data_IF_672847925569
#
_entry.id   IF_672847925569
#
_cell.length_a   1.000
_cell.length_b   1.000
_cell.length_c   1.000
_cell.angle_alpha   90.00
_cell.angle_beta   90.00
_cell.angle_gamma   90.00
#
_symmetry.space_group_name_H-M   'P 1'
#
loop_
_entity.id
_entity.type
_entity.pdbx_description
1 polymer ?
#
# COMPACT_ATOMS: atom_id res chain seq x y z
N UNK A 1 12.65 19.46 9.97
CA UNK A 1 12.63 18.15 9.74
C UNK A 1 12.49 17.84 8.06
N UNK A 2 13.19 16.71 8.10
CA UNK A 2 13.01 16.11 6.61
C UNK A 2 11.89 15.76 6.21
N UNK A 3 11.61 15.95 5.03
CA UNK A 3 10.04 15.35 4.32
C UNK A 3 10.44 13.86 4.36
N UNK A 4 9.04 13.06 4.13
CA UNK A 4 9.22 11.76 4.49
C UNK A 4 9.60 11.13 2.67
N UNK A 5 8.92 11.95 2.47
CA UNK A 5 9.34 11.79 0.49
C UNK A 5 10.56 12.05 -0.03
N UNK A 6 11.45 12.93 0.92
CA UNK A 6 12.56 13.19 0.68
C UNK A 6 13.54 11.78 0.71
N UNK A 7 13.60 11.22 2.23
CA UNK A 7 14.09 10.75 2.79
C UNK A 7 13.60 9.20 1.70
N UNK A 8 12.48 8.57 1.37
CA UNK A 8 12.45 7.77 0.69
C UNK A 8 13.22 7.81 -0.80
N UNK A 9 13.02 9.02 -1.56
CA UNK A 9 13.55 9.64 -2.52
C UNK A 9 14.97 9.10 -2.51
N UNK A 10 15.74 9.69 -1.11
CA UNK A 10 17.14 9.19 -0.83
C UNK A 10 17.09 7.80 -0.70
N UNK A 11 16.38 6.94 -0.05
CA UNK A 11 17.02 5.33 -0.17
C UNK A 11 16.37 5.09 -1.93
N UNK A 12 15.96 5.31 -2.55
CA UNK A 12 15.81 4.91 -4.11
C UNK A 12 16.93 5.04 -4.68
N UNK A 13 17.42 6.18 -4.50
CA UNK A 13 18.49 6.62 -5.28
C UNK A 13 19.65 5.68 -4.49
N UNK A 14 19.81 5.30 -3.23
CA UNK A 14 20.53 4.09 -3.11
C UNK A 14 20.49 2.65 -3.31
N UNK A 15 19.00 2.65 -3.66
CA UNK A 15 18.59 1.31 -4.43
C UNK A 15 18.56 1.67 -5.94
N UNK A 16 19.12 2.54 -6.39
CA UNK A 16 19.44 2.64 -7.69
C UNK A 16 18.03 2.28 -8.81
N UNK A 17 17.00 2.99 -8.37
CA UNK A 17 15.62 2.76 -8.52
C UNK A 17 15.21 3.89 -9.92
N UNK A 18 15.31 3.79 -11.12
CA UNK A 18 14.79 4.59 -12.19
C UNK A 18 13.18 5.09 -12.09
N UNK A 19 13.08 6.13 -12.11
CA UNK A 19 11.80 6.72 -12.22
C UNK A 19 11.02 7.05 -10.99
N UNK A 20 11.24 6.62 -9.68
CA UNK A 20 10.69 6.80 -8.48
C UNK A 20 10.25 8.21 -8.20
N UNK A 21 8.96 8.48 -8.07
CA UNK A 21 8.54 9.25 -7.32
C UNK A 21 7.85 9.34 -6.46
N UNK A 22 8.32 9.75 -5.20
CA UNK A 22 7.57 9.62 -3.56
C UNK A 22 6.12 10.35 -3.70
N UNK A 23 5.57 9.88 -2.79
CA UNK A 23 4.07 10.44 -2.59
C UNK A 23 2.95 9.43 -3.70
N UNK A 24 3.76 9.39 -4.87
CA UNK A 24 2.89 8.40 -6.07
C UNK A 24 3.07 6.90 -6.39
N UNK A 25 4.46 6.97 -5.70
CA UNK A 25 4.89 5.37 -5.64
C UNK A 25 5.20 5.26 -4.34
N UNK A 26 4.81 3.53 -4.48
CA UNK A 26 5.61 3.13 -3.30
C UNK A 26 6.93 1.81 -4.16
N UNK A 27 7.80 2.04 -2.82
CA UNK A 27 8.77 1.32 -3.31
C UNK A 27 8.52 -0.52 -2.91
N UNK A 28 8.88 -1.11 -3.60
CA UNK A 28 8.35 -2.58 -3.34
C UNK A 28 10.05 -3.45 -3.22
N UNK A 29 10.33 -4.01 -2.18
CA UNK A 29 11.32 -5.27 -1.97
C UNK A 29 11.12 -6.53 -1.58
N UNK A 30 11.42 -7.51 -2.61
CA UNK A 30 10.81 -8.89 -2.83
C UNK A 30 11.75 -10.01 -2.36
N UNK A 31 12.76 -9.75 -0.63
CA UNK A 31 13.30 -11.17 -0.39
C UNK A 31 12.60 -12.41 -0.14
N UNK A 32 12.99 -13.16 -0.39
CA UNK A 32 12.61 -14.66 0.14
C UNK A 32 11.11 -14.69 0.48
N UNK A 33 10.44 -15.00 -0.75
CA UNK A 33 8.65 -14.99 -0.69
C UNK A 33 8.15 -14.02 0.13
N UNK A 34 8.61 -12.77 0.72
CA UNK A 34 8.41 -11.73 1.42
C UNK A 34 8.31 -10.82 0.48
N UNK A 35 6.96 -9.75 0.83
CA UNK A 35 7.06 -8.39 -0.47
C UNK A 35 7.07 -7.75 0.32
N UNK A 36 7.66 -6.67 0.70
CA UNK A 36 7.65 -5.08 1.90
C UNK A 36 7.39 -4.03 0.74
N UNK A 37 6.17 -2.92 1.11
CA UNK A 37 6.08 -1.99 0.24
C UNK A 37 6.52 -1.03 1.29
N UNK A 38 7.26 -0.21 1.09
CA UNK A 38 7.27 1.12 1.55
C UNK A 38 6.88 2.52 0.69
N UNK A 39 6.25 3.21 1.73
CA UNK A 39 5.28 4.66 1.04
C UNK A 39 5.19 5.76 2.07
N UNK A 40 4.94 6.53 1.62
CA UNK A 40 4.92 8.10 2.64
C UNK A 40 3.13 8.14 2.58
N UNK A 41 2.90 8.49 3.96
CA UNK A 41 1.73 8.90 4.28
C UNK A 41 1.42 9.71 5.80
N UNK A 42 1.11 10.79 5.53
CA UNK A 42 0.63 11.66 6.33
C UNK A 42 2.56 12.56 6.56
N UNK A 43 2.96 12.75 6.09
CA UNK A 43 4.60 12.75 6.20
C UNK A 43 5.39 11.92 7.02
N UNK A 44 4.70 10.94 7.10
CA UNK A 44 5.46 9.54 7.59
C UNK A 44 5.91 8.26 6.87
N UNK A 45 6.97 7.68 7.02
CA UNK A 45 7.38 6.46 6.18
C UNK A 45 6.64 5.46 7.02
N UNK A 46 6.45 4.47 6.22
CA UNK A 46 5.13 3.92 6.40
C UNK A 46 5.34 2.25 5.64
N UNK A 47 5.21 1.15 6.45
CA UNK A 47 5.20 -0.28 5.72
C UNK A 47 4.74 -1.29 5.85
N UNK A 48 3.85 -1.76 4.95
CA UNK A 48 3.16 -2.93 4.79
C UNK A 48 3.56 -4.00 3.84
N UNK A 49 3.65 -5.52 4.71
CA UNK A 49 4.16 -6.71 4.38
C UNK A 49 3.44 -7.94 4.36
N UNK A 50 3.75 -8.16 2.63
CA UNK A 50 3.62 -9.89 2.82
C UNK A 50 3.89 -10.63 2.33
N UNK A 51 3.89 -11.81 3.19
CA UNK A 51 4.61 -13.31 3.06
C UNK A 51 3.77 -14.12 2.20
N UNK A 52 4.13 -14.54 1.71
CA UNK A 52 3.40 -16.31 0.46
C UNK A 52 2.78 -17.09 1.52
N UNK A 53 3.55 -16.96 2.75
CA UNK A 53 3.09 -18.52 3.27
C UNK A 53 2.53 -17.61 4.84
N UNK A 54 1.08 -17.46 4.95
CA UNK A 54 0.51 -17.43 6.86
C UNK A 54 -1.01 -17.12 6.33
N UNK A 55 -1.62 -16.70 7.38
CA UNK A 55 -3.00 -16.32 7.28
C UNK A 55 -3.54 -15.73 7.34
N UNK A 56 -2.90 -13.84 7.36
CA UNK A 56 -2.70 -13.45 7.07
C UNK A 56 -1.59 -12.86 5.91
N UNK A 57 -2.00 -13.01 4.70
CA UNK A 57 -0.59 -12.23 3.79
C UNK A 57 -0.22 -11.05 3.81
N UNK A 58 -0.99 -9.71 4.59
CA UNK A 58 -0.88 -8.41 4.87
C UNK A 58 -0.63 -8.14 5.81
N UNK A 59 0.28 -7.75 6.78
CA UNK A 59 0.69 -7.11 7.76
C UNK A 59 0.62 -5.56 7.51
N UNK A 60 0.70 -4.63 8.54
CA UNK A 60 0.97 -3.11 8.36
C UNK A 60 1.87 -3.34 9.91
N UNK A 61 3.06 -2.65 9.56
CA UNK A 61 4.21 -2.33 10.58
C UNK A 61 4.76 -1.01 10.07
N UNK A 62 5.20 -0.01 11.98
CA UNK A 62 5.67 1.27 11.35
C UNK A 62 7.17 1.07 10.86
N UNK A 63 7.44 1.91 9.91
CA UNK A 63 9.06 2.01 9.72
C UNK A 63 8.91 3.30 10.00
N UNK A 64 8.94 3.75 10.82
CA UNK A 64 9.02 4.95 11.57
C UNK A 64 10.09 6.04 11.20
N UNK A 65 11.26 4.84 10.95
CA UNK A 65 12.58 5.84 11.02
C UNK A 65 13.31 5.70 9.71
N UNK A 66 13.91 6.51 8.72
CA UNK A 66 14.82 6.18 7.49
C UNK A 66 16.09 5.35 7.80
N UNK A 67 16.66 5.54 8.69
CA UNK A 67 17.51 4.58 9.06
C UNK A 67 17.35 3.04 9.32
N UNK A 68 16.23 3.30 9.93
CA UNK A 68 15.72 1.42 9.81
C UNK A 68 15.26 1.21 8.65
N UNK A 69 14.76 1.60 8.02
CA UNK A 69 14.25 1.48 6.51
C UNK A 69 15.61 1.05 5.84
N UNK A 70 16.67 1.97 5.67
CA UNK A 70 17.84 2.35 4.79
C UNK A 70 18.55 0.54 5.27
N UNK A 71 18.46 0.40 7.02
CA UNK A 71 19.11 -0.33 7.42
C UNK A 71 18.21 -2.12 6.94
N UNK A 72 17.04 -1.51 6.88
CA UNK A 72 16.30 -3.30 6.58
C UNK A 72 16.43 -4.01 4.78
N UNK A 73 16.33 -2.11 4.09
CA UNK A 73 16.78 -2.67 2.60
C UNK A 73 18.03 -2.84 2.15
N UNK A 74 19.01 -2.63 3.18
CA UNK A 74 20.26 -3.45 3.28
C UNK A 74 20.74 -5.36 3.87
N UNK A 75 19.78 -5.25 4.75
CA UNK A 75 19.71 -6.30 5.81
C UNK A 75 18.86 -7.78 5.26
N UNK A 76 17.68 -6.93 4.27
CA UNK A 76 16.79 -8.14 3.93
C UNK A 76 17.57 -8.70 2.56
N UNK A 77 18.72 -8.96 1.48
CA UNK A 77 19.13 -8.95 0.71
C UNK A 77 18.71 -8.93 -0.63
N UNK A 78 18.93 -7.83 -1.24
CA UNK A 78 17.58 -7.57 -2.24
C UNK A 78 17.91 -8.44 -3.65
N UNK A 79 16.84 -8.90 -3.66
CA UNK A 79 16.47 -10.17 -4.84
C UNK A 79 15.62 -9.69 -5.83
N UNK A 80 14.89 -8.74 -5.47
CA UNK A 80 14.45 -7.83 -6.87
C UNK A 80 13.79 -6.66 -6.06
N UNK A 81 13.38 -5.34 -6.81
CA UNK A 81 13.21 -3.97 -6.43
C UNK A 81 12.68 -3.57 -7.41
N UNK A 82 11.12 -3.05 -7.39
CA UNK A 82 10.37 -2.43 -8.03
C UNK A 82 9.69 -1.23 -7.60
N UNK A 83 9.04 -0.50 -7.83
CA UNK A 83 8.35 0.81 -7.45
C UNK A 83 6.90 0.08 -8.21
N UNK A 84 5.35 0.45 -7.58
CA UNK A 84 4.36 0.13 -7.74
C UNK A 84 3.24 1.71 -7.56
N UNK A 85 2.46 1.99 -7.98
CA UNK A 85 1.14 2.84 -8.14
C UNK A 85 0.43 3.09 -6.80
N UNK A 86 1.12 4.20 -6.06
CA UNK A 86 -0.06 4.18 -4.62
C UNK A 86 -1.14 5.06 -4.83
N UNK A 87 -1.31 5.35 -6.06
CA UNK A 87 -2.56 6.42 -6.09
C UNK A 87 -3.94 5.42 -5.86
N UNK A 88 -4.10 4.30 -6.28
CA UNK A 88 -5.19 3.40 -5.71
C UNK A 88 -5.33 3.24 -4.41
N UNK A 89 -4.43 3.57 -3.35
CA UNK A 89 -4.12 3.53 -2.04
C UNK A 89 -4.55 4.68 -1.42
N UNK A 90 -3.81 5.66 -2.13
CA UNK A 90 -4.14 7.17 -1.38
C UNK A 90 -5.57 7.48 -1.44
N UNK A 91 -6.34 7.40 -2.08
CA UNK A 91 -7.76 7.26 -2.49
C UNK A 91 -8.71 6.58 -2.13
N UNK A 92 -8.40 5.52 -1.41
CA UNK A 92 -8.82 4.38 -0.67
C UNK A 92 -8.70 5.28 1.01
N UNK A 93 -7.30 5.66 1.15
CA UNK A 93 -7.40 6.09 2.71
C UNK A 93 -7.72 7.72 2.86
N UNK A 94 -8.15 8.40 1.50
CA UNK A 94 -8.19 9.96 1.39
C UNK A 94 -10.16 10.05 1.19
N UNK A 95 -10.78 8.85 0.99
CA UNK A 95 -11.94 8.81 0.79
C UNK A 95 -12.73 7.42 1.47
N UNK A 96 -13.13 6.81 0.82
CA UNK A 96 -14.56 5.70 1.64
C UNK A 96 -13.74 5.33 2.85
N UNK A 97 -12.69 4.75 3.05
CA UNK A 97 -12.28 4.16 4.05
C UNK A 97 -11.36 4.96 5.27
N UNK A 98 -11.58 6.51 5.27
CA UNK A 98 -10.85 7.37 5.64
C UNK A 98 -11.02 6.94 7.21
N UNK A 99 -12.39 6.97 7.79
CA UNK A 99 -12.85 7.07 9.19
C UNK A 99 -13.13 5.80 9.84
N UNK A 100 -12.87 4.75 8.79
CA UNK A 100 -13.34 3.23 8.92
C UNK A 100 -12.12 2.12 9.57
N UNK A 101 -11.89 2.55 11.36
CA UNK A 101 -11.01 1.42 12.00
C UNK A 101 -10.71 0.35 11.68
N UNK A 102 -12.05 -0.53 10.79
CA UNK A 102 -11.98 -2.11 10.21
C UNK A 102 -10.86 -2.21 9.34
N UNK A 103 -10.63 -1.11 8.14
CA UNK A 103 -9.63 -1.40 7.19
C UNK A 103 -8.21 -0.36 7.53
N UNK A 104 -7.34 -1.47 8.45
CA UNK A 104 -5.79 -1.18 7.85
C UNK A 104 -5.26 -1.18 6.89
N UNK A 105 -4.18 -0.31 6.59
CA UNK A 105 -2.84 0.10 5.84
C UNK A 105 -3.12 -1.42 4.84
N UNK A 106 -2.88 -2.19 5.38
CA UNK A 106 -2.34 -3.60 4.99
C UNK A 106 -3.71 -4.34 4.19
N UNK A 107 -5.11 -4.03 4.64
CA UNK A 107 -6.24 -4.29 4.18
C UNK A 107 -6.10 -3.33 2.64
N UNK A 108 -5.98 -2.03 2.81
CA UNK A 108 -6.12 -1.19 1.99
C UNK A 108 -5.33 -1.24 0.58
N UNK A 109 -3.79 -1.60 1.37
CA UNK A 109 -2.82 -2.24 0.19
C UNK A 109 -3.31 -3.55 -0.82
N UNK A 110 -3.31 -4.64 -0.17
CA UNK A 110 -4.30 -5.67 -0.65
C UNK A 110 -5.16 -5.60 -1.61
N UNK A 111 -6.17 -4.88 -1.21
CA UNK A 111 -7.60 -3.92 -2.20
C UNK A 111 -6.52 -3.61 -3.46
N UNK A 112 -5.50 -2.24 -2.81
CA UNK A 112 -4.74 -2.15 -4.27
C UNK A 112 -4.18 -2.87 -5.09
N UNK A 113 -3.39 -3.41 -4.57
CA UNK A 113 -2.13 -4.73 -5.30
C UNK A 113 -3.14 -5.37 -5.91
N UNK A 114 -4.65 -5.91 -5.69
CA UNK A 114 -5.09 -6.78 -6.24
C UNK A 114 -5.98 -6.54 -7.73
N UNK A 115 -6.13 -4.79 -7.49
CA UNK A 115 -6.77 -4.65 -8.01
C UNK A 115 -6.58 -3.99 -9.24
N UNK A 116 -5.43 -3.05 -8.84
CA UNK A 116 -4.43 -2.50 -9.57
C UNK A 116 -5.11 -0.71 -9.71
N UNK A 117 -6.31 -0.30 -9.68
CA UNK A 117 -6.49 1.07 -9.78
C UNK A 117 -8.23 1.25 -9.17
N UNK A 118 -8.56 2.53 -8.88
CA UNK A 118 -9.36 2.75 -8.01
C UNK A 118 -10.76 2.44 -8.50
N UNK A 119 -11.18 2.66 -9.61
CA UNK A 119 -12.05 2.53 -10.44
C UNK A 119 -12.30 0.96 -10.27
N UNK A 120 -11.87 -0.30 -10.76
CA UNK A 120 -11.55 -1.46 -10.89
C UNK A 120 -12.09 -1.80 -9.35
N UNK A 121 -11.53 -1.20 -8.20
CA UNK A 121 -12.05 -1.57 -6.39
C UNK A 121 -13.42 -0.82 -6.45
N UNK A 122 -13.93 0.23 -6.82
CA UNK A 122 -14.91 1.21 -5.95
C UNK A 122 -16.19 0.50 -7.11
N UNK A 123 -16.37 -0.69 -8.16
CA UNK A 123 -17.16 -1.01 -9.26
C UNK A 123 -16.86 -2.46 -8.86
N UNK A 124 -15.87 -3.06 -8.08
CA UNK A 124 -15.98 -4.32 -7.80
C UNK A 124 -17.42 -4.83 -7.09
N UNK A 125 -17.88 -5.72 -7.48
CA UNK A 125 -18.90 -6.54 -6.17
C UNK A 125 -18.41 -6.98 -5.37
N UNK A 126 -18.92 -7.23 -4.05
CA UNK A 126 -18.30 -7.82 -2.83
C UNK A 126 -17.72 -9.17 -2.79
N UNK A 127 -18.40 -10.39 -3.86
CA UNK A 127 -17.92 -11.43 -3.92
C UNK A 127 -16.12 -11.58 -3.98
N UNK A 128 -15.95 -10.11 -4.91
CA UNK A 128 -14.95 -10.14 -5.94
C UNK A 128 -13.78 -9.23 -5.06
N UNK A 129 -14.43 -8.37 -4.35
CA UNK A 129 -13.81 -7.79 -2.77
C UNK A 129 -12.97 -8.38 -1.90
N UNK A 130 -13.54 -9.96 -1.80
CA UNK A 130 -13.45 -10.77 -0.69
C UNK A 130 -11.94 -11.50 -1.61
N UNK A 131 -11.59 -11.51 -2.57
CA UNK A 131 -10.72 -11.90 -3.20
C UNK A 131 -9.23 -11.52 -2.55
N UNK A 132 -9.40 -10.49 -2.24
CA UNK A 132 -8.33 -9.67 -2.26
C UNK A 132 -7.96 -10.13 -0.61
N UNK A 133 -6.66 -10.50 -0.31
CA UNK A 133 -6.69 -11.48 1.11
C UNK A 133 -6.85 -10.50 2.23
N UNK A 134 -6.86 -11.28 3.06
CA UNK A 134 -7.35 -10.56 4.65
C UNK A 134 -8.59 -9.11 4.44
N UNK A 135 -9.44 -9.59 3.35
CA UNK A 135 -10.94 -8.58 3.15
C UNK A 135 -11.71 -9.68 3.65
N UNK A 136 -11.79 -11.07 3.30
CA UNK A 136 -13.10 -11.99 3.43
C UNK A 136 -14.91 -11.18 3.31
N UNK A 137 -15.49 -11.99 3.75
CA UNK A 137 -17.13 -11.67 3.11
C UNK A 137 -17.93 -10.53 3.99
N UNK A 138 -17.47 -10.16 4.87
CA UNK A 138 -17.65 -8.97 5.97
C UNK A 138 -17.27 -8.12 5.70
N UNK A 139 -16.04 -8.14 5.74
CA UNK A 139 -15.71 -6.63 5.14
C UNK A 139 -15.57 -6.28 3.92
N UNK A 140 -15.63 -7.47 2.94
CA UNK A 140 -16.04 -6.92 1.60
C UNK A 140 -17.39 -6.43 0.95
N UNK A 141 -18.48 -6.96 1.85
CA UNK A 141 -19.35 -6.33 2.13
C UNK A 141 -19.71 -5.10 2.58
N UNK A 142 -18.93 -4.57 3.63
CA UNK A 142 -18.66 -3.38 3.97
C UNK A 142 -17.66 -2.06 2.86
N UNK A 143 -16.87 -2.44 2.60
CA UNK A 143 -16.37 -2.14 1.39
C UNK A 143 -17.09 -1.79 0.40
N UNK A 144 -17.82 -2.55 -0.13
CA UNK A 144 -18.96 -2.71 -1.58
C UNK A 144 -19.95 -1.17 -1.32
N UNK A 145 -20.23 -1.54 0.24
CA UNK A 145 -21.50 -0.43 0.73
C UNK A 145 -20.37 1.31 0.91
N UNK A 146 -19.60 1.05 1.55
CA UNK A 146 -18.98 2.54 1.20
C UNK A 146 -18.81 3.26 0.20
N UNK A 147 -18.08 1.57 -0.80
CA UNK A 147 -17.73 2.23 -2.18
C UNK A 147 -18.57 2.88 -3.31
N UNK A 148 -19.96 2.46 -2.23
CA UNK A 148 -20.90 2.76 -4.06
C UNK A 148 -21.34 4.22 -2.87
N UNK A 149 -21.01 4.52 -2.00
CA UNK A 149 -21.67 6.03 -1.70
C UNK A 149 -20.39 6.55 -1.95
N UNK A 150 -19.57 6.53 -2.11
CA UNK A 150 -18.42 7.29 -2.73
C UNK A 150 -18.48 7.78 -4.55
N UNK A 151 -18.74 9.08 -4.52
CA UNK A 151 -18.38 9.75 -6.28
C UNK A 151 -16.80 9.34 -6.88
N UNK A 152 -17.31 8.40 -7.75
CA UNK A 152 -16.22 8.31 -8.58
C UNK A 152 -15.77 9.26 -9.91
N UNK A 153 -16.01 10.29 -9.84
CA UNK A 153 -16.24 11.75 -10.52
C UNK A 153 -15.25 12.46 -9.67
N UNK A 154 -14.67 12.38 -8.84
CA UNK A 154 -13.64 12.90 -7.46
C UNK A 154 -12.30 12.19 -7.85
N UNK A 155 -11.90 10.92 -8.41
CA UNK A 155 -11.07 10.42 -8.88
C UNK A 155 -9.67 11.43 -9.53
N UNK A 156 -10.01 12.72 -9.96
CA UNK A 156 -9.20 13.43 -10.90
C UNK A 156 -8.82 14.71 -10.05
N UNK A 157 -8.37 14.59 -9.19
CA UNK A 157 -7.64 16.37 -8.90
C UNK A 157 -5.99 16.29 -8.20
#
# INVERSE_FOLDING_TARGET
MTDAGDTLTSIAADVNVLGFNPHADALVLRPSGTTFIYYTRNDEIRCVYHTAHGPDTWTGGNAKDADRVREHVQTVGIEHVDTTDQRPFNQLVSGPFRDTSQFSDARLWALAYTFGDFERIATARSDMLETAPGIGETLARKAARELAQYPLERAES
#
